data_IF_607658550431
#
_entry.id   IF_607658550431
#
_cell.length_a   1.000
_cell.length_b   1.000
_cell.length_c   1.000
_cell.angle_alpha   90.00
_cell.angle_beta   90.00
_cell.angle_gamma   90.00
#
_symmetry.space_group_name_H-M   'P 1'
#
loop_
_entity.id
_entity.type
_entity.pdbx_description
1 polymer ?
#
# COMPACT_ATOMS: atom_id res chain seq x y z
N UNK A 1 -51.39 21.01 -13.98
CA UNK A 1 -50.02 20.40 -13.60
C UNK A 1 -49.26 20.88 -13.11
N UNK A 2 -48.71 20.23 -12.03
CA UNK A 2 -47.66 20.99 -10.96
C UNK A 2 -46.42 21.20 -11.44
N UNK A 3 -45.77 22.72 -11.26
CA UNK A 3 -44.49 23.44 -11.12
C UNK A 3 -43.84 22.17 -10.59
N UNK A 4 -42.81 21.48 -10.72
CA UNK A 4 -41.85 20.69 -10.20
C UNK A 4 -40.37 21.62 -9.81
N UNK A 5 -40.09 22.05 -8.87
CA UNK A 5 -39.02 23.45 -8.46
C UNK A 5 -38.04 22.57 -8.89
N UNK A 6 -36.78 22.46 -9.42
CA UNK A 6 -35.43 22.12 -9.83
C UNK A 6 -34.80 21.61 -8.32
N UNK A 7 -34.19 20.61 -8.00
CA UNK A 7 -33.74 19.97 -7.23
C UNK A 7 -32.05 21.06 -7.29
N UNK A 8 -31.67 21.57 -5.59
CA UNK A 8 -29.81 22.43 -5.35
C UNK A 8 -29.32 21.77 -5.96
N UNK A 9 -28.25 21.90 -6.79
CA UNK A 9 -26.90 21.23 -7.10
C UNK A 9 -26.21 20.82 -5.75
N UNK A 10 -25.55 19.35 -6.03
CA UNK A 10 -24.62 19.14 -4.73
C UNK A 10 -23.97 20.00 -3.97
N UNK A 11 -23.82 20.36 -2.63
CA UNK A 11 -22.72 21.49 -2.43
C UNK A 11 -21.47 20.78 -2.41
N UNK A 12 -20.36 21.11 -2.81
CA UNK A 12 -19.12 20.48 -2.48
C UNK A 12 -18.69 19.98 -0.85
N UNK A 13 -18.61 19.13 -0.47
CA UNK A 13 -18.16 18.78 0.98
C UNK A 13 -16.82 18.89 1.00
N UNK A 14 -16.09 19.98 1.86
CA UNK A 14 -15.19 20.05 2.13
C UNK A 14 -14.01 19.09 3.34
N UNK A 15 -13.30 18.63 2.58
CA UNK A 15 -13.06 17.26 3.58
C UNK A 15 -12.43 17.78 5.28
N UNK A 16 -12.81 16.78 6.05
CA UNK A 16 -12.74 17.71 7.27
C UNK A 16 -11.30 17.86 7.63
N UNK A 17 -11.09 19.03 8.71
CA UNK A 17 -9.86 19.48 8.61
C UNK A 17 -8.93 18.73 10.07
N UNK A 18 -7.97 18.04 9.42
CA UNK A 18 -7.18 17.42 10.56
C UNK A 18 -6.63 18.07 12.31
N UNK A 19 -7.32 17.71 13.17
CA UNK A 19 -6.45 18.62 14.16
C UNK A 19 -5.64 18.20 14.46
N UNK A 20 -4.59 18.79 15.43
CA UNK A 20 -3.04 18.56 15.69
C UNK A 20 -3.11 17.29 16.53
N UNK A 21 -4.04 16.56 17.15
CA UNK A 21 -3.43 15.50 17.90
C UNK A 21 -3.75 14.36 17.08
N UNK A 22 -4.77 14.45 16.34
CA UNK A 22 -5.12 13.44 15.20
C UNK A 22 -3.65 13.61 14.07
N UNK A 23 -3.35 14.20 13.95
CA UNK A 23 -1.60 14.52 13.04
C UNK A 23 -0.51 13.66 14.00
N UNK A 24 -0.54 14.19 15.04
CA UNK A 24 0.52 13.60 15.91
C UNK A 24 0.21 12.14 16.07
N UNK A 25 -0.98 11.47 16.56
CA UNK A 25 -1.36 9.94 16.79
C UNK A 25 -0.82 9.35 15.46
N UNK A 26 -1.56 9.55 13.99
CA UNK A 26 -0.98 9.18 12.74
C UNK A 26 0.58 8.95 12.62
N UNK A 27 1.24 10.43 13.17
CA UNK A 27 3.01 10.51 13.22
C UNK A 27 3.47 8.85 14.03
N UNK A 28 2.74 9.16 15.14
CA UNK A 28 3.12 8.04 16.03
C UNK A 28 2.97 5.93 15.57
N UNK A 29 2.05 6.51 14.80
CA UNK A 29 1.15 5.16 14.57
C UNK A 29 2.21 4.44 13.18
N UNK A 30 2.04 5.34 12.29
CA UNK A 30 3.49 5.39 10.89
C UNK A 30 4.77 4.72 11.64
N UNK A 31 5.54 5.62 12.62
CA UNK A 31 6.83 5.06 13.33
C UNK A 31 6.42 3.75 13.72
N UNK A 32 5.40 3.48 14.79
CA UNK A 32 5.09 1.88 15.48
C UNK A 32 5.16 1.39 14.38
N UNK A 33 4.63 1.04 13.15
CA UNK A 33 4.38 0.44 11.95
C UNK A 33 6.02 0.07 11.32
N UNK A 34 6.81 1.48 11.02
CA UNK A 34 8.01 1.01 10.58
C UNK A 34 8.97 0.16 11.52
N UNK A 35 8.48 0.62 12.71
CA UNK A 35 9.52 -0.07 13.42
C UNK A 35 9.20 -1.46 13.80
N UNK A 36 8.29 -2.31 13.86
CA UNK A 36 7.76 -3.16 13.69
C UNK A 36 7.66 -3.95 12.23
N UNK A 37 7.45 -3.25 11.50
CA UNK A 37 8.27 -3.37 9.85
C UNK A 37 9.44 -3.99 9.31
N UNK A 38 10.57 -3.22 10.06
CA UNK A 38 11.94 -3.24 10.32
C UNK A 38 12.36 -4.74 11.16
N UNK A 39 11.68 -4.88 12.27
CA UNK A 39 12.31 -5.95 13.04
C UNK A 39 11.96 -7.15 12.84
N UNK A 40 11.21 -7.36 11.83
CA UNK A 40 11.13 -9.13 11.50
C UNK A 40 12.51 -8.98 9.78
N UNK A 41 12.73 -10.42 10.22
CA UNK A 41 13.77 -11.03 8.90
C UNK A 41 12.98 -10.58 7.52
N UNK A 42 14.14 -10.24 6.68
CA UNK A 42 13.60 -9.62 5.10
C UNK A 42 14.07 -10.52 4.27
N UNK A 43 13.25 -10.82 3.14
CA UNK A 43 14.09 -11.99 2.18
C UNK A 43 13.63 -11.35 0.47
N UNK A 44 15.25 -11.90 -0.06
CA UNK A 44 15.13 -11.41 -1.56
C UNK A 44 15.32 -12.34 -1.91
N UNK A 45 14.38 -12.54 -2.89
CA UNK A 45 14.83 -13.96 -4.36
C UNK A 45 14.75 -13.74 -5.74
N UNK A 46 15.87 -14.05 -6.21
CA UNK A 46 16.32 -13.29 -7.64
C UNK A 46 16.82 -14.67 -8.37
N UNK A 47 16.52 -14.37 -9.75
CA UNK A 47 17.20 -15.54 -10.84
C UNK A 47 18.45 -15.32 -11.16
N UNK A 48 19.61 -16.38 -11.45
CA UNK A 48 21.31 -15.52 -11.75
C UNK A 48 21.06 -16.39 -13.20
N UNK A 49 21.56 -15.85 -14.01
CA UNK A 49 21.46 -16.01 -15.61
C UNK A 49 20.12 -16.28 -16.51
N UNK A 50 20.26 -16.59 -17.88
CA UNK A 50 19.22 -16.86 -18.73
C UNK A 50 18.10 -18.19 -18.12
N UNK A 51 17.02 -18.04 -17.19
CA UNK A 51 16.42 -19.06 -17.24
C UNK A 51 15.08 -19.07 -17.77
N UNK A 52 14.56 -20.22 -17.91
CA UNK A 52 13.37 -20.19 -18.31
C UNK A 52 11.84 -19.92 -17.82
N UNK A 53 10.75 -20.15 -18.35
CA UNK A 53 9.35 -19.58 -17.78
C UNK A 53 9.04 -20.09 -16.92
N UNK A 54 9.56 -21.80 -16.86
CA UNK A 54 9.24 -22.29 -15.30
C UNK A 54 9.41 -21.17 -13.92
N UNK A 55 11.01 -21.41 -14.27
CA UNK A 55 11.70 -20.47 -13.21
C UNK A 55 11.14 -18.91 -12.95
N UNK A 56 10.71 -18.57 -13.76
CA UNK A 56 10.33 -17.16 -13.58
C UNK A 56 9.18 -17.04 -13.00
N UNK A 57 8.24 -17.74 -13.16
CA UNK A 57 6.70 -18.14 -12.64
C UNK A 57 7.35 -18.37 -11.00
N UNK A 58 8.10 -19.42 -10.88
CA UNK A 58 8.31 -20.23 -9.62
C UNK A 58 9.03 -18.88 -8.46
N UNK A 59 9.64 -18.24 -8.98
CA UNK A 59 10.61 -16.99 -9.04
C UNK A 59 8.84 -16.02 -8.02
N UNK A 60 7.93 -15.72 -9.18
CA UNK A 60 6.98 -14.86 -8.93
C UNK A 60 6.35 -15.32 -7.77
N UNK A 61 5.95 -16.87 -7.64
CA UNK A 61 5.25 -17.48 -6.87
C UNK A 61 5.80 -17.51 -5.49
N UNK A 62 6.84 -17.81 -5.36
CA UNK A 62 7.85 -17.22 -4.15
C UNK A 62 7.92 -15.92 -3.62
N UNK A 63 8.04 -14.88 -4.48
CA UNK A 63 7.72 -13.46 -3.52
C UNK A 63 6.09 -13.32 -3.19
N UNK A 64 5.02 -13.93 -4.09
CA UNK A 64 3.94 -13.77 -3.53
C UNK A 64 3.95 -14.46 -2.01
N UNK A 65 4.46 -16.08 -1.83
CA UNK A 65 4.32 -16.30 -0.76
C UNK A 65 5.27 -15.86 0.36
N UNK A 66 5.92 -15.02 0.25
CA UNK A 66 6.57 -14.27 1.26
C UNK A 66 6.73 -13.04 1.20
N UNK A 67 5.14 -12.62 0.48
CA UNK A 67 4.66 -10.86 1.06
C UNK A 67 4.39 -10.53 2.53
N UNK A 68 4.86 -9.63 3.09
CA UNK A 68 5.16 -8.42 2.47
C UNK A 68 6.86 -7.91 2.95
N UNK A 69 7.09 -9.06 3.24
CA UNK A 69 8.82 -9.00 4.04
C UNK A 69 9.45 -9.74 2.93
N UNK A 70 9.03 -9.48 0.84
CA UNK A 70 9.89 -9.69 -0.13
C UNK A 70 9.75 -8.71 -1.24
N UNK A 71 10.84 -7.84 -1.06
CA UNK A 71 11.42 -7.22 -1.94
C UNK A 71 10.46 -7.23 -3.34
N UNK A 72 9.57 -6.49 -3.95
CA UNK A 72 9.32 -6.19 -5.41
C UNK A 72 9.72 -6.57 -6.37
N UNK A 73 11.14 -5.35 -6.39
CA UNK A 73 11.86 -4.86 -7.17
C UNK A 73 13.07 -5.17 -6.01
N UNK A 74 14.05 -6.10 -6.69
CA UNK A 74 15.14 -6.02 -6.46
C UNK A 74 16.00 -5.23 -7.68
N UNK A 75 17.07 -4.21 -7.73
CA UNK A 75 18.01 -3.76 -8.20
C UNK A 75 19.47 -4.78 -8.24
N UNK A 76 19.41 -5.79 -9.36
CA UNK A 76 20.02 -6.88 -9.45
C UNK A 76 21.20 -6.43 -10.67
#
# INVERSE_FOLDING_TARGET
>A
GGCRSPLPPPQPVCPPLKTKNQKKERAAALHQAQQEFGSVPHSFVFQRGRVGRNVRQLVTDLRRVMEPYTARALKV
#
